data_IF_960252422118
#
_entry.id   IF_960252422118
#
_cell.length_a   1.000
_cell.length_b   1.000
_cell.length_c   1.000
_cell.angle_alpha   90.00
_cell.angle_beta   90.00
_cell.angle_gamma   90.00
#
_symmetry.space_group_name_H-M   'P 1'
#
loop_
_entity.id
_entity.type
_entity.pdbx_description
1 polymer ?
#
# COMPACT_ATOMS: atom_id res chain seq x y z
N UNK A 1 22.71 7.57 -11.36
CA UNK A 1 22.47 5.64 -11.63
C UNK A 1 23.28 5.08 -10.88
N UNK A 2 23.04 4.22 -10.08
CA UNK A 2 23.72 3.35 -8.91
C UNK A 2 25.11 3.15 -9.59
N UNK A 3 25.82 2.84 -9.24
CA UNK A 3 26.46 2.09 -9.96
C UNK A 3 27.10 0.88 -9.98
N UNK A 4 27.88 0.35 -10.85
CA UNK A 4 27.97 -1.31 -10.99
C UNK A 4 28.54 -2.06 -9.65
N UNK A 5 29.29 -1.55 -8.85
CA UNK A 5 29.42 -2.08 -7.79
C UNK A 5 28.54 -1.84 -6.05
N UNK A 6 27.13 -1.06 -6.12
CA UNK A 6 26.33 -1.41 -5.23
C UNK A 6 25.83 -2.57 -5.39
N UNK A 7 25.39 -2.82 -6.94
CA UNK A 7 24.81 -4.07 -7.18
C UNK A 7 25.94 -5.70 -7.02
N UNK A 8 26.57 -5.17 -6.85
CA UNK A 8 28.16 -6.26 -6.26
C UNK A 8 27.97 -6.51 -4.97
N UNK A 9 27.55 -5.64 -3.94
CA UNK A 9 27.35 -5.34 -2.30
C UNK A 9 26.37 -6.20 -1.60
N UNK A 10 25.61 -5.61 -2.27
CA UNK A 10 23.51 -5.96 -2.35
C UNK A 10 22.78 -6.78 -3.82
N UNK A 11 23.44 -8.05 -4.36
CA UNK A 11 22.17 -8.27 -5.27
C UNK A 11 20.71 -8.06 -5.30
N UNK A 12 20.47 -7.29 -5.88
CA UNK A 12 18.42 -6.80 -5.89
C UNK A 12 18.35 -8.31 -6.63
N UNK A 13 17.90 -8.92 -5.90
CA UNK A 13 17.11 -10.10 -6.59
C UNK A 13 15.92 -10.01 -7.27
N UNK A 14 15.45 -9.78 -8.58
CA UNK A 14 14.44 -9.19 -9.24
C UNK A 14 13.37 -10.13 -8.74
N UNK A 15 13.28 -11.72 -8.03
CA UNK A 15 12.45 -12.58 -7.73
C UNK A 15 11.95 -12.41 -6.16
N UNK A 16 12.75 -11.47 -5.31
CA UNK A 16 12.33 -11.12 -4.39
C UNK A 16 11.87 -9.88 -4.46
N UNK A 17 11.78 -9.31 -5.10
CA UNK A 17 11.30 -7.75 -5.28
C UNK A 17 9.77 -7.79 -6.33
N UNK A 18 9.69 -8.93 -6.42
CA UNK A 18 8.57 -9.04 -7.23
C UNK A 18 7.44 -9.93 -6.13
N UNK A 19 8.49 -10.83 -5.35
CA UNK A 19 7.74 -11.13 -4.65
C UNK A 19 7.11 -10.31 -3.28
N UNK A 20 7.97 -9.69 -3.29
CA UNK A 20 7.37 -8.29 -2.04
C UNK A 20 6.32 -7.27 -2.82
N UNK A 21 6.53 -6.91 -4.10
CA UNK A 21 5.71 -6.18 -4.60
C UNK A 21 4.18 -6.93 -4.61
N UNK A 22 4.56 -8.06 -4.77
CA UNK A 22 3.05 -9.01 -4.99
C UNK A 22 2.14 -9.25 -3.24
N UNK A 23 2.95 -9.78 -2.48
CA UNK A 23 2.98 -9.26 -1.01
C UNK A 23 1.86 -7.65 -0.80
N UNK A 24 2.46 -6.87 -0.87
CA UNK A 24 2.28 -5.40 -0.78
C UNK A 24 0.87 -5.49 -1.57
N UNK A 25 0.79 -5.66 -2.69
CA UNK A 25 -0.32 -5.67 -3.35
C UNK A 25 -2.22 -6.36 -3.39
N UNK A 26 -1.56 -7.06 -2.02
CA UNK A 26 -2.18 -8.46 -1.34
C UNK A 26 -2.37 -7.75 -0.60
N UNK A 27 -1.80 -7.35 0.29
CA UNK A 27 -2.16 -6.29 1.42
C UNK A 27 -3.25 -5.29 1.59
N UNK A 28 -2.84 -4.81 0.34
CA UNK A 28 -3.78 -3.40 -0.22
C UNK A 28 -4.85 -3.84 -0.71
N UNK A 29 -4.93 -4.64 -1.43
CA UNK A 29 -6.57 -5.68 -1.98
C UNK A 29 -7.36 -5.86 -0.48
N UNK A 30 -6.85 -6.79 0.32
CA UNK A 30 -7.63 -7.21 1.39
C UNK A 30 -8.18 -5.80 2.27
N UNK A 31 -7.06 -5.04 2.29
CA UNK A 31 -7.48 -3.88 3.46
C UNK A 31 -8.47 -2.82 2.78
N UNK A 32 -8.39 -2.59 0.95
CA UNK A 32 -9.48 -2.05 0.90
C UNK A 32 -10.75 -2.48 0.55
N UNK A 33 -10.95 -3.64 0.45
CA UNK A 33 -12.07 -4.68 0.93
C UNK A 33 -12.55 -4.49 2.18
N UNK A 34 -11.61 -4.76 3.43
CA UNK A 34 -11.95 -4.27 4.43
C UNK A 34 -12.67 -2.86 4.54
N UNK A 35 -11.70 -1.86 4.21
CA UNK A 35 -12.40 -0.90 4.32
C UNK A 35 -13.55 -0.11 3.32
N UNK A 36 -14.02 -0.63 2.46
CA UNK A 36 -15.52 -1.10 1.68
C UNK A 36 -16.34 -1.58 2.70
N UNK A 37 -16.13 -2.62 3.20
CA UNK A 37 -17.25 -2.45 3.88
C UNK A 37 -17.36 -2.18 5.57
N UNK A 38 -16.36 -1.32 5.88
CA UNK A 38 -16.58 -0.51 6.91
C UNK A 38 -17.39 0.99 6.29
N UNK A 39 -16.92 1.40 5.49
CA UNK A 39 -17.69 2.61 4.73
C UNK A 39 -19.02 2.02 4.28
N UNK A 40 -19.43 0.80 3.54
CA UNK A 40 -20.64 0.57 3.42
C UNK A 40 -21.64 0.28 4.42
N UNK A 41 -20.89 0.07 5.93
CA UNK A 41 -21.70 -0.28 6.87
C UNK A 41 -22.07 1.19 7.71
N UNK A 42 -21.74 2.03 7.80
CA UNK A 42 -21.27 3.16 8.23
C UNK A 42 -22.06 4.39 7.74
N UNK A 43 -22.47 4.25 6.36
CA UNK A 43 -23.72 4.69 5.60
C UNK A 43 -22.84 5.96 4.82
N UNK A 44 -21.33 6.14 4.66
CA UNK A 44 -20.93 6.91 3.77
C UNK A 44 -21.04 7.05 2.35
N UNK A 45 -21.99 8.47 2.07
CA UNK A 45 -22.43 9.15 0.95
C UNK A 45 -21.18 9.85 0.10
N UNK A 46 -20.99 9.50 -1.08
CA UNK A 46 -20.36 10.36 -2.10
C UNK A 46 -18.85 10.83 -1.95
N UNK A 47 -18.39 12.10 -1.23
CA UNK A 47 -17.12 12.23 -1.44
C UNK A 47 -16.35 11.86 0.34
N UNK A 48 -17.11 11.60 0.93
CA UNK A 48 -16.71 11.43 2.48
C UNK A 48 -15.95 9.65 2.42
N UNK A 49 -16.77 8.90 1.18
CA UNK A 49 -16.46 7.35 1.62
C UNK A 49 -15.05 7.76 0.59
N UNK A 50 -14.94 8.18 -0.15
CA UNK A 50 -13.89 8.55 -0.90
C UNK A 50 -12.38 8.82 -0.05
N UNK A 51 -12.95 9.86 0.69
CA UNK A 51 -11.95 10.73 2.28
C UNK A 51 -12.01 9.76 2.78
N UNK A 52 -12.33 8.67 3.23
CA UNK A 52 -12.24 7.53 4.02
C UNK A 52 -11.23 6.41 3.39
N UNK A 53 -11.16 6.58 2.18
CA UNK A 53 -10.28 5.23 1.70
C UNK A 53 -8.69 6.33 1.30
N UNK A 54 -8.79 7.46 0.76
CA UNK A 54 -7.57 8.05 0.63
C UNK A 54 -6.89 8.39 2.20
N UNK A 55 -7.73 8.41 3.42
CA UNK A 55 -6.92 8.41 4.65
C UNK A 55 -6.58 7.25 4.73
N UNK A 56 -7.23 6.32 5.13
CA UNK A 56 -6.82 5.24 5.69
C UNK A 56 -6.00 4.20 4.56
N UNK A 57 -6.14 4.32 3.16
CA UNK A 57 -4.99 3.52 2.37
C UNK A 57 -3.53 4.22 2.73
N UNK A 58 -3.82 5.50 2.82
CA UNK A 58 -2.09 6.55 3.00
C UNK A 58 -1.98 6.12 4.59
N UNK A 59 -2.66 5.66 5.39
CA UNK A 59 -2.80 5.09 7.29
C UNK A 59 -2.07 3.89 6.62
N UNK A 60 -2.38 3.26 5.89
CA UNK A 60 -2.29 1.51 5.87
C UNK A 60 -0.71 1.47 5.06
N UNK A 61 -0.60 2.26 4.36
CA UNK A 61 1.18 2.82 3.80
C UNK A 61 1.65 2.95 4.62
N UNK A 62 1.50 4.35 5.47
CA UNK A 62 2.07 4.65 6.28
C UNK A 62 2.80 3.65 7.26
N UNK A 63 1.65 2.93 7.92
CA UNK A 63 2.14 1.84 9.28
C UNK A 63 2.98 1.03 8.48
N UNK A 64 2.60 0.33 7.02
CA UNK A 64 3.50 -0.92 6.81
C UNK A 64 5.05 -0.39 6.47
N UNK A 65 5.38 1.20 6.57
CA UNK A 65 6.37 1.91 5.74
C UNK A 65 7.16 2.16 7.32
N UNK A 66 6.49 2.49 8.21
CA UNK A 66 6.96 2.97 9.76
C UNK A 66 7.58 1.42 10.73
N UNK A 67 6.33 0.45 10.54
CA UNK A 67 6.67 -0.85 10.99
C UNK A 67 7.64 -1.69 10.23
N UNK A 68 7.80 -1.77 8.84
CA UNK A 68 8.67 -2.98 8.21
C UNK A 68 9.63 -2.31 7.86
N UNK A 69 9.44 -0.74 6.81
CA UNK A 69 10.92 -0.23 6.23
C UNK A 69 11.55 0.65 6.86
N UNK A 70 11.31 1.47 7.79
CA UNK A 70 11.80 2.45 8.78
C UNK A 70 12.95 1.84 9.63
N UNK A 71 12.42 0.57 10.26
CA UNK A 71 13.62 0.22 11.40
C UNK A 71 15.00 -0.70 10.41
N UNK A 72 14.62 -1.33 9.02
CA UNK A 72 15.74 -2.13 8.25
C UNK A 72 16.49 -1.03 7.48
N UNK A 73 15.96 0.19 6.93
CA UNK A 73 16.28 1.53 6.31
C UNK A 73 17.14 2.04 7.60
N UNK A 74 16.70 1.90 8.44
CA UNK A 74 18.05 2.79 9.71
C UNK A 74 19.13 2.00 10.28
N UNK A 75 18.92 0.48 10.01
CA UNK A 75 20.05 -0.67 10.41
C UNK A 75 21.06 0.01 8.90
N UNK A 76 20.56 0.30 7.82
CA UNK A 76 21.25 0.24 6.68
C UNK A 76 22.31 1.67 6.33
N UNK A 77 22.13 2.68 7.30
CA UNK A 77 22.29 4.01 7.05
C UNK A 77 21.33 4.57 6.18
N UNK A 78 20.46 4.65 5.55
CA UNK A 78 20.07 5.27 4.42
C UNK A 78 18.91 6.02 4.82
N UNK A 79 18.81 7.36 4.47
CA UNK A 79 17.62 8.41 4.60
C UNK A 79 16.39 7.88 5.32
N UNK A 80 15.52 8.03 6.18
CA UNK A 80 14.19 7.96 7.01
C UNK A 80 13.06 7.45 5.58
N UNK A 81 12.97 7.91 4.03
CA UNK A 81 12.49 8.19 2.97
C UNK A 81 12.81 7.20 1.89
N UNK A 82 14.17 6.48 1.56
CA UNK A 82 14.56 5.76 0.86
C UNK A 82 14.00 4.31 0.58
N UNK A 83 13.36 4.25 -0.23
CA UNK A 83 12.89 2.80 -0.35
C UNK A 83 13.74 2.09 -1.09
N UNK A 84 14.88 2.75 -1.77
CA UNK A 84 15.60 2.62 -2.75
C UNK A 84 16.25 0.64 -2.76
N UNK A 85 16.31 0.07 -1.07
CA UNK A 85 16.90 -1.50 -1.22
C UNK A 85 16.33 -2.16 -1.31
N UNK A 86 14.48 -2.09 -0.94
CA UNK A 86 13.74 -2.83 -1.25
C UNK A 86 12.56 -2.78 -2.36
N UNK A 87 12.32 -1.69 -3.24
CA UNK A 87 11.47 -1.12 -4.17
C UNK A 87 12.61 -0.33 -5.29
N UNK A 88 12.37 -0.13 -6.54
CA UNK A 88 12.30 -0.04 -7.57
C UNK A 88 12.24 2.20 -7.50
N UNK A 89 10.63 1.83 -6.94
CA UNK A 89 11.04 3.38 -6.37
C UNK A 89 9.75 3.62 -5.27
N UNK A 90 10.22 4.67 -4.44
CA UNK A 90 9.23 4.97 -3.14
C UNK A 90 7.85 5.53 -3.17
N UNK A 91 8.15 6.01 -4.90
CA UNK A 91 6.37 6.45 -5.43
C UNK A 91 5.64 5.11 -5.39
N UNK A 92 6.63 4.29 -6.32
CA UNK A 92 5.34 3.05 -6.83
C UNK A 92 4.97 2.39 -5.61
N UNK A 93 5.40 2.25 -4.69
CA UNK A 93 4.56 1.89 -3.25
C UNK A 93 3.71 1.92 -2.94
N UNK A 94 3.35 3.84 -3.03
CA UNK A 94 2.33 4.45 -2.46
C UNK A 94 1.06 4.58 -4.00
N UNK A 95 1.83 5.24 -5.55
CA UNK A 95 0.61 4.93 -6.08
C UNK A 95 0.39 3.50 -6.40
N UNK A 96 0.89 2.44 -6.68
CA UNK A 96 0.41 1.14 -6.89
C UNK A 96 -0.61 0.56 -6.55
N UNK A 97 -0.52 1.04 -5.20
CA UNK A 97 -1.30 0.75 -3.88
C UNK A 97 -2.88 1.10 -4.00
N UNK A 98 -2.63 2.49 -4.04
CA UNK A 98 -3.72 3.46 -3.90
C UNK A 98 -4.60 3.11 -4.91
N UNK A 99 -4.33 2.86 -6.22
CA UNK A 99 -4.89 2.94 -7.73
C UNK A 99 -5.28 0.93 -7.85
N UNK A 100 -4.49 0.34 -7.41
CA UNK A 100 -4.89 -0.84 -7.23
C UNK A 100 -6.06 -1.68 -6.23
N UNK A 101 -5.86 -0.92 -5.08
CA UNK A 101 -7.34 -1.38 -3.93
C UNK A 101 -8.40 -0.78 -4.50
N UNK A 102 -8.44 0.23 -5.11
CA UNK A 102 -9.88 1.11 -5.84
C UNK A 102 -11.10 0.56 -6.07
N UNK A 103 -10.73 -0.41 -6.98
CA UNK A 103 -11.81 -1.34 -7.47
C UNK A 103 -12.57 -2.41 -6.85
N UNK A 104 -11.61 -2.61 -5.69
CA UNK A 104 -11.78 -3.28 -4.30
C UNK A 104 -12.96 -3.19 -3.14
N UNK A 105 -12.49 -1.81 -2.91
CA UNK A 105 -13.57 -1.10 -2.43
C UNK A 105 -14.45 -0.53 -3.02
N UNK A 106 -14.90 -0.23 -3.78
CA UNK A 106 -16.04 0.65 -4.41
C UNK A 106 -16.93 -0.86 -4.54
N UNK A 107 -16.40 -1.50 -5.24
CA UNK A 107 -17.11 -2.89 -4.97
C UNK A 107 -17.68 -3.13 -3.30
N UNK A 108 -16.70 -3.68 -2.62
CA UNK A 108 -17.42 -3.80 -0.99
C UNK A 108 -18.08 -3.07 -0.58
N UNK A 109 -17.55 -1.33 -0.91
CA UNK A 109 -18.76 0.05 -0.62
C UNK A 109 -20.06 -0.13 -0.97
N UNK A 110 -20.56 -0.77 -2.18
CA UNK A 110 -21.92 -0.32 -2.99
C UNK A 110 -22.68 -1.56 -2.43
N UNK A 111 -21.74 -2.66 -2.50
CA UNK A 111 -22.46 -3.92 -2.12
C UNK A 111 -23.67 -4.04 -0.75
N UNK A 112 -22.35 -3.69 0.27
CA UNK A 112 -22.63 -3.54 1.75
C UNK A 112 -23.77 -2.32 1.99
N UNK A 113 -23.10 -1.03 1.25
CA UNK A 113 -24.01 0.01 1.63
C UNK A 113 -25.56 -1.04 1.23
N UNK A 114 -25.70 -1.22 -0.02
CA UNK A 114 -26.97 -1.60 -0.47
C UNK A 114 -28.01 -2.40 0.38
N UNK A 115 -26.90 -3.99 0.87
CA UNK A 115 -27.34 -5.07 2.37
C UNK A 115 -27.72 -4.07 3.51
N UNK A 116 -27.51 -2.71 3.98
CA UNK A 116 -27.71 -2.44 5.36
C UNK A 116 -28.74 -1.14 4.86
N UNK A 117 -29.19 -0.67 3.75
CA UNK A 117 -29.75 0.65 3.21
C UNK A 117 -31.05 -0.10 2.47
N UNK A 118 -31.01 -1.30 2.33
CA UNK A 118 -32.47 -1.37 1.38
C UNK A 118 -33.69 -2.37 2.79
#
# INVERSE_FOLDING_TARGET
MPSERDYQISPIVQESVMHNTKVLSNLQSLTASLFGVAAGILGLESYNGFLFYFLFSFLTVALFYIFRIAPESTSAGLPFLDTSRYFKGPLDVWTSGLFGGLPGFILTWTLFYGIVRA
#
